data_IF_627461792451
#
_entry.id   IF_627461792451
#
_cell.length_a   1.000
_cell.length_b   1.000
_cell.length_c   1.000
_cell.angle_alpha   90.00
_cell.angle_beta   90.00
_cell.angle_gamma   90.00
#
_symmetry.space_group_name_H-M   'P 1'
#
loop_
_entity.id
_entity.type
_entity.pdbx_description
1 polymer ?
#
# COMPACT_ATOMS: atom_id res chain seq x y z
N UNK A 1 -7.75 6.14 -44.95
CA UNK A 1 -8.21 6.22 -43.79
C UNK A 1 -8.35 5.26 -42.66
N UNK A 2 -7.04 5.30 -42.16
CA UNK A 2 -6.61 4.05 -40.97
C UNK A 2 -6.92 4.13 -39.88
N UNK A 3 -8.34 3.40 -38.70
CA UNK A 3 -8.89 4.06 -37.61
C UNK A 3 -7.99 3.44 -36.77
N UNK A 4 -6.93 4.27 -36.00
CA UNK A 4 -6.21 4.24 -34.90
C UNK A 4 -6.87 3.13 -33.76
N UNK A 5 -6.60 2.27 -33.02
CA UNK A 5 -7.24 1.52 -31.94
C UNK A 5 -6.47 2.47 -31.00
N UNK A 6 -7.52 3.18 -30.26
CA UNK A 6 -7.06 3.74 -29.19
C UNK A 6 -6.25 2.47 -27.76
N UNK A 7 -5.17 2.75 -27.17
CA UNK A 7 -5.26 1.74 -26.60
C UNK A 7 -5.94 1.26 -25.42
N UNK A 8 -5.57 -0.06 -25.03
CA UNK A 8 -6.82 -0.06 -24.18
C UNK A 8 -6.53 -0.17 -22.64
N UNK A 9 -7.52 0.75 -21.83
CA UNK A 9 -7.23 1.15 -20.37
C UNK A 9 -6.53 -0.10 -19.24
N UNK A 10 -5.36 0.16 -18.38
CA UNK A 10 -4.91 -0.51 -17.96
C UNK A 10 -5.33 -1.12 -16.59
N UNK A 11 -6.14 -2.55 -17.01
CA UNK A 11 -6.93 -2.94 -16.02
C UNK A 11 -6.73 -4.65 -15.41
N UNK A 12 -5.57 -4.70 -16.70
CA UNK A 12 -5.17 -6.68 -16.36
C UNK A 12 -3.83 -6.22 -15.19
N UNK A 13 -3.12 -5.42 -15.50
CA UNK A 13 -1.70 -5.76 -14.44
C UNK A 13 -2.23 -5.74 -12.92
N UNK A 14 -3.09 -5.16 -12.43
CA UNK A 14 -2.87 -5.18 -11.28
C UNK A 14 -3.85 -6.65 -10.42
N UNK A 15 -4.62 -6.68 -11.14
CA UNK A 15 -5.65 -7.87 -10.85
C UNK A 15 -4.86 -9.29 -11.09
N UNK A 16 -3.68 -9.53 -11.84
CA UNK A 16 -2.56 -10.59 -12.37
C UNK A 16 -1.54 -10.66 -11.06
N UNK A 17 -1.08 -9.07 -10.48
CA UNK A 17 -0.33 -9.54 -9.55
C UNK A 17 -0.99 -9.61 -8.09
N UNK A 18 -2.66 -9.24 -7.60
CA UNK A 18 -3.30 -9.70 -6.60
C UNK A 18 -3.21 -11.24 -6.44
N UNK A 19 -3.72 -11.68 -7.78
CA UNK A 19 -4.17 -13.36 -7.46
C UNK A 19 -2.43 -13.93 -7.77
N UNK A 20 -1.34 -13.96 -7.95
CA UNK A 20 0.08 -14.17 -7.85
C UNK A 20 0.32 -13.95 -6.85
N UNK A 21 0.21 -12.51 -6.21
CA UNK A 21 0.55 -12.76 -4.62
C UNK A 21 -0.54 -13.38 -3.54
N UNK A 22 -1.19 -13.58 -3.43
CA UNK A 22 -2.79 -14.28 -2.76
C UNK A 22 -2.28 -16.14 -3.12
N UNK A 23 -2.10 -16.80 -4.43
CA UNK A 23 -1.14 -17.76 -4.15
C UNK A 23 -0.19 -18.08 -3.90
N UNK A 24 1.31 -17.09 -3.87
CA UNK A 24 1.87 -17.20 -3.03
C UNK A 24 2.27 -17.21 -1.92
N UNK A 25 1.14 -16.14 -0.98
CA UNK A 25 0.78 -16.47 0.35
C UNK A 25 0.20 -18.21 0.40
N UNK A 26 -0.88 -18.25 0.02
CA UNK A 26 -1.12 -19.90 0.05
C UNK A 26 -0.11 -20.82 0.13
N UNK A 27 0.94 -20.54 -0.44
CA UNK A 27 1.63 -21.75 -0.85
C UNK A 27 2.95 -21.85 0.58
N UNK A 28 3.40 -20.57 1.20
CA UNK A 28 3.60 -20.08 2.50
C UNK A 28 2.72 -21.67 3.48
N UNK A 29 4.33 -22.40 3.99
CA UNK A 29 3.86 -23.50 5.33
C UNK A 29 3.54 -23.40 6.81
N UNK A 30 4.04 -22.07 6.99
CA UNK A 30 3.42 -21.12 7.66
C UNK A 30 3.67 -20.10 8.58
N UNK A 31 3.26 -19.21 8.78
CA UNK A 31 3.07 -17.62 9.46
C UNK A 31 4.60 -17.03 9.12
N UNK A 32 5.69 -17.92 9.17
CA UNK A 32 7.24 -17.21 9.03
C UNK A 32 7.61 -17.00 7.88
N UNK A 33 7.57 -18.51 7.26
CA UNK A 33 7.91 -18.31 6.09
C UNK A 33 6.47 -17.27 5.21
N UNK A 34 5.38 -16.58 5.41
CA UNK A 34 4.49 -15.78 4.68
C UNK A 34 5.30 -14.75 5.10
N UNK A 35 5.30 -14.61 6.58
CA UNK A 35 6.76 -12.80 7.12
C UNK A 35 7.56 -13.01 5.86
N UNK A 36 8.39 -13.79 5.90
CA UNK A 36 9.57 -13.28 5.41
C UNK A 36 10.15 -13.55 3.67
N UNK A 37 8.41 -13.97 3.01
CA UNK A 37 8.84 -14.49 1.53
C UNK A 37 7.61 -13.61 0.89
N UNK A 38 6.93 -13.59 1.70
CA UNK A 38 5.87 -12.43 1.20
C UNK A 38 5.83 -10.61 1.85
N UNK A 39 5.16 -10.73 3.00
CA UNK A 39 5.13 -9.67 3.71
C UNK A 39 6.15 -8.88 3.87
N UNK A 40 7.20 -9.31 4.58
CA UNK A 40 8.54 -8.19 4.29
C UNK A 40 8.83 -7.55 3.54
N UNK A 41 9.32 -8.22 2.30
CA UNK A 41 9.23 -8.19 0.69
C UNK A 41 8.78 -7.10 0.34
N UNK A 42 7.24 -7.10 0.36
CA UNK A 42 5.86 -6.13 0.01
C UNK A 42 6.17 -4.94 0.63
N UNK A 43 6.37 -5.16 2.07
CA UNK A 43 6.78 -3.74 2.69
C UNK A 43 7.82 -2.72 2.98
N UNK A 44 8.84 -3.32 2.13
CA UNK A 44 9.89 -3.14 1.65
C UNK A 44 9.72 -2.55 0.31
N UNK A 45 9.36 -2.94 -0.32
CA UNK A 45 8.73 -2.18 -1.75
C UNK A 45 8.01 -1.18 -1.22
N UNK A 46 6.61 -1.26 -0.87
CA UNK A 46 6.06 -0.13 -0.65
C UNK A 46 6.82 0.92 0.33
N UNK A 47 7.42 0.82 1.05
CA UNK A 47 8.82 1.73 1.68
C UNK A 47 9.49 2.38 0.68
N UNK A 48 10.06 1.58 -0.25
CA UNK A 48 11.15 2.29 -1.52
C UNK A 48 9.89 3.52 -2.26
N UNK A 49 9.27 2.80 -2.68
CA UNK A 49 8.02 3.87 -3.42
C UNK A 49 7.58 4.97 -2.76
N UNK A 50 7.17 4.74 -1.49
CA UNK A 50 6.82 5.64 -0.47
C UNK A 50 8.36 7.17 -0.60
N UNK A 51 9.19 6.42 -0.12
CA UNK A 51 10.15 7.53 0.19
C UNK A 51 10.48 8.10 -0.96
N UNK A 52 10.83 7.58 -2.27
CA UNK A 52 10.98 8.03 -3.59
C UNK A 52 10.00 9.19 -3.59
N UNK A 53 8.58 9.52 -3.55
CA UNK A 53 7.71 9.92 -3.84
C UNK A 53 7.58 10.96 -2.85
N UNK A 54 8.56 11.05 -1.50
CA UNK A 54 8.15 11.52 -0.71
C UNK A 54 6.99 11.08 0.73
N UNK A 55 6.54 10.50 0.25
CA UNK A 55 5.37 10.01 1.90
C UNK A 55 6.17 9.18 2.70
N UNK A 56 5.86 9.70 4.23
CA UNK A 56 5.94 9.32 5.24
C UNK A 56 5.57 8.26 5.77
N UNK A 57 5.90 6.80 5.92
CA UNK A 57 5.58 5.90 5.94
C UNK A 57 5.52 5.33 7.89
N UNK A 58 4.49 5.62 8.38
CA UNK A 58 4.28 5.53 9.83
C UNK A 58 4.05 3.92 10.28
N UNK A 59 5.85 3.46 10.87
CA UNK A 59 4.93 1.66 11.12
C UNK A 59 5.42 2.14 12.88
N UNK A 60 4.58 1.73 13.91
CA UNK A 60 5.13 1.70 15.49
C UNK A 60 4.76 0.37 16.10
N UNK A 61 5.75 -0.22 16.73
CA UNK A 61 5.75 -1.57 17.28
C UNK A 61 5.16 -2.67 16.06
N UNK A 62 4.54 -3.56 17.23
CA UNK A 62 3.86 -4.67 16.30
C UNK A 62 2.50 -4.19 15.04
N UNK A 63 2.46 -3.11 15.10
CA UNK A 63 0.98 -2.48 14.70
C UNK A 63 1.20 -1.25 13.58
N UNK A 64 0.65 -1.40 12.42
CA UNK A 64 0.92 -0.89 11.35
C UNK A 64 -0.48 0.05 10.77
N UNK A 65 -0.62 0.86 10.82
CA UNK A 65 -2.10 1.82 10.53
C UNK A 65 -1.74 2.26 8.64
N UNK A 66 -2.12 1.43 8.05
CA UNK A 66 -2.51 1.47 6.18
C UNK A 66 -3.58 2.64 6.24
N UNK A 67 -3.38 3.82 5.61
CA UNK A 67 -4.60 4.31 5.86
C UNK A 67 -4.68 4.86 3.92
N UNK A 68 -5.69 4.27 3.21
CA UNK A 68 -6.00 4.39 1.92
C UNK A 68 -7.20 5.32 1.75
N UNK A 69 -6.94 5.82 0.92
CA UNK A 69 -8.10 7.08 0.71
C UNK A 69 -8.50 6.80 -1.03
N UNK A 70 -9.64 6.60 -1.50
CA UNK A 70 -10.21 6.14 -2.15
C UNK A 70 -10.27 7.14 -3.40
N UNK A 71 -10.74 8.21 -2.75
CA UNK A 71 -10.66 9.74 -3.55
C UNK A 71 -9.78 11.03 -3.00
N UNK A 72 -9.15 11.45 -3.85
CA UNK A 72 -8.38 12.58 -3.14
C UNK A 72 -8.67 13.30 -2.57
N UNK A 73 -9.87 14.20 -2.87
CA UNK A 73 -11.07 14.74 -1.91
C UNK A 73 -10.84 14.80 -0.47
N UNK A 74 -11.01 13.29 0.06
CA UNK A 74 -10.34 12.74 1.41
C UNK A 74 -9.84 12.89 1.94
N UNK A 75 -8.29 12.72 1.22
CA UNK A 75 -6.75 12.44 1.53
C UNK A 75 -6.46 13.62 2.63
N UNK A 76 -7.22 14.96 2.36
CA UNK A 76 -6.76 16.17 3.47
C UNK A 76 -7.55 16.39 4.59
N UNK A 77 -8.35 15.41 4.30
CA UNK A 77 -9.42 16.01 5.74
C UNK A 77 -8.65 14.23 6.78
N UNK A 78 -8.43 13.15 6.28
CA UNK A 78 -7.43 12.24 6.38
C UNK A 78 -6.66 12.39 7.19
N UNK A 79 -6.20 12.61 6.44
CA UNK A 79 -4.47 13.63 6.71
C UNK A 79 -4.66 14.73 8.03
N UNK A 80 -5.64 15.52 7.74
CA UNK A 80 -5.53 16.47 9.48
C UNK A 80 -6.13 15.65 10.79
N UNK A 81 -7.04 15.02 10.27
CA UNK A 81 -7.23 13.94 11.20
C UNK A 81 -5.85 13.41 12.26
N UNK A 82 -5.69 12.79 11.46
CA UNK A 82 -4.51 12.10 11.45
C UNK A 82 -3.09 12.74 12.74
N UNK A 83 -3.24 13.69 11.84
CA UNK A 83 -2.26 15.06 12.62
C UNK A 83 -3.31 15.45 13.43
N UNK A 84 -3.64 15.90 13.81
CA UNK A 84 -4.72 16.43 14.67
C UNK A 84 -4.07 15.35 16.13
N UNK A 85 -4.44 13.99 15.90
CA UNK A 85 -4.64 12.83 16.82
C UNK A 85 -2.77 12.49 17.67
N UNK A 86 -2.19 12.95 16.42
CA UNK A 86 -0.78 12.95 16.75
C UNK A 86 -0.54 13.72 17.73
N UNK A 87 -0.82 15.27 17.44
CA UNK A 87 -0.30 16.68 18.01
C UNK A 87 -1.22 16.49 19.66
N UNK A 88 -2.61 15.63 19.67
CA UNK A 88 -2.94 15.29 20.92
C UNK A 88 -2.09 14.63 21.49
N UNK A 89 -1.86 13.05 21.29
CA UNK A 89 -0.98 12.35 21.82
C UNK A 89 0.34 12.78 22.16
N UNK A 90 0.93 13.64 21.68
CA UNK A 90 1.99 14.40 22.05
C UNK A 90 2.30 15.61 23.30
N UNK A 91 0.79 16.11 23.81
CA UNK A 91 0.56 16.74 24.72
C UNK A 91 -0.20 16.30 26.02
N UNK A 92 -0.12 14.78 26.64
CA UNK A 92 -0.24 14.08 27.26
C UNK A 92 1.40 13.85 28.32
#
# INVERSE_FOLDING_TARGET
>A
MAKRKSPKKGGGDADQLMRDLAQRMETCPDVESLNDQVIVPFMAALETVCGARGYVMNIYGETSNLVFTGDEADAEAVYTLVEGYLDDAGAA
#
